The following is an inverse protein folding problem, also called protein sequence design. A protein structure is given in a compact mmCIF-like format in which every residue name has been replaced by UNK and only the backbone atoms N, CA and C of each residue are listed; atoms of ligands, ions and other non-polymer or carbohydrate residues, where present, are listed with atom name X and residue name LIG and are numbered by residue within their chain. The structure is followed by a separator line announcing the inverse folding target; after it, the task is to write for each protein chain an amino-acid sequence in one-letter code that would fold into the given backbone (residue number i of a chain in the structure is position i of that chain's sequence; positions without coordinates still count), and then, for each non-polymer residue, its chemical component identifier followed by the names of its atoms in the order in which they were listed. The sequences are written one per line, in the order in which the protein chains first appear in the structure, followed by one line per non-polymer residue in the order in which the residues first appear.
data_IF_232408088758
#
_entry.id   IF_232408088758
#
_cell.length_a   1.000
_cell.length_b   1.000
_cell.length_c   1.000
_cell.angle_alpha   90.00
_cell.angle_beta   90.00
_cell.angle_gamma   90.00
#
_symmetry.space_group_name_H-M   'P 1'
#
loop_
_entity.id
_entity.type
_entity.pdbx_description
1 polymer ?
#
# COMPACT_ATOMS: atom_id res chain seq x y z
N UNK A 1 -19.76 -18.72 21.13
CA UNK A 1 -19.00 -17.75 21.25
C UNK A 1 -19.29 -17.46 19.80
N UNK A 2 -20.16 -16.42 18.90
CA UNK A 2 -20.10 -16.43 17.30
C UNK A 2 -18.20 -15.88 16.99
N UNK A 3 -17.59 -16.06 16.25
CA UNK A 3 -16.96 -15.37 15.08
C UNK A 3 -17.07 -14.10 14.60
N UNK A 4 -17.05 -12.78 15.16
CA UNK A 4 -17.25 -11.54 14.97
C UNK A 4 -16.52 -11.21 13.83
N UNK A 5 -15.62 -11.66 13.23
CA UNK A 5 -14.48 -11.11 12.22
C UNK A 5 -14.71 -12.18 10.75
N UNK A 6 -15.40 -12.12 10.03
CA UNK A 6 -15.23 -12.04 8.60
C UNK A 6 -14.82 -12.07 8.12
N UNK A 7 -12.67 -12.60 8.34
CA UNK A 7 -11.81 -12.34 7.78
C UNK A 7 -11.37 -11.68 5.91
N UNK A 8 -12.72 -11.21 5.65
CA UNK A 8 -12.55 -10.78 3.93
C UNK A 8 -11.50 -10.27 3.71
N UNK A 9 -10.26 -10.27 3.38
CA UNK A 9 -9.05 -9.43 2.78
C UNK A 9 -9.86 -9.00 1.29
N UNK A 10 -9.40 -7.40 1.89
CA UNK A 10 -9.54 -6.39 0.94
C UNK A 10 -8.75 -6.49 -0.59
N UNK A 11 -9.72 -6.70 -1.84
CA UNK A 11 -9.01 -7.33 -3.06
C UNK A 11 -7.72 -6.02 -3.10
N UNK A 12 -6.13 -6.39 -3.45
CA UNK A 12 -5.22 -5.79 -4.11
C UNK A 12 -5.82 -4.59 -5.29
N UNK A 13 -5.32 -3.29 -5.45
CA UNK A 13 -5.75 -2.67 -6.84
C UNK A 13 -5.22 -3.23 -7.93
N UNK A 14 -5.72 -3.34 -9.03
CA UNK A 14 -5.69 -3.48 -10.64
C UNK A 14 -5.80 -5.18 -10.50
N UNK A 15 -6.41 -5.91 -9.39
CA UNK A 15 -7.20 -6.89 -9.81
C UNK A 15 -8.24 -7.18 -10.27
N UNK A 16 -8.91 -8.63 -11.26
CA UNK A 16 -10.57 -8.22 -11.13
C UNK A 16 -11.19 -8.04 -10.67
N UNK A 17 -11.29 -8.33 -9.32
CA UNK A 17 -11.96 -7.67 -8.05
C UNK A 17 -12.27 -5.95 -7.70
N UNK A 18 -11.07 -5.42 -8.23
CA UNK A 18 -10.67 -3.95 -7.74
C UNK A 18 -9.83 -3.34 -9.01
N UNK A 19 -10.09 -3.05 -10.04
CA UNK A 19 -9.37 -2.45 -11.54
C UNK A 19 -9.43 -1.41 -10.92
N UNK A 20 -8.39 -0.73 -11.03
CA UNK A 20 -7.58 0.76 -11.04
C UNK A 20 -8.34 1.53 -12.31
N UNK A 21 -9.19 2.76 -12.02
CA UNK A 21 -9.81 3.61 -12.27
C UNK A 21 -9.20 5.09 -12.56
N UNK A 22 -9.04 5.49 -13.97
CA UNK A 22 -8.22 6.34 -14.11
C UNK A 22 -9.17 7.66 -15.02
N UNK A 23 -8.80 8.32 -14.53
CA UNK A 23 -9.71 9.42 -15.54
C UNK A 23 -8.37 10.44 -16.36
N UNK A 24 -8.86 10.51 -18.19
CA UNK A 24 -7.73 11.37 -18.91
C UNK A 24 -8.57 12.33 -19.40
N UNK A 25 -8.15 13.66 -19.89
CA UNK A 25 -8.69 14.62 -20.09
C UNK A 25 -8.39 14.60 -22.06
N UNK A 26 -7.65 13.85 -22.47
CA UNK A 26 -7.29 13.65 -24.10
C UNK A 26 -6.85 12.05 -24.18
N UNK A 27 -7.44 11.91 -25.31
CA UNK A 27 -6.63 10.96 -26.42
C UNK A 27 -5.26 10.31 -26.50
N UNK A 28 -4.21 10.95 -26.13
CA UNK A 28 -2.99 10.90 -26.36
C UNK A 28 -2.96 10.16 -25.13
N UNK A 29 -3.28 11.26 -23.49
CA UNK A 29 -2.77 10.25 -22.44
C UNK A 29 -3.88 9.12 -21.99
N UNK A 30 -4.99 8.50 -22.94
CA UNK A 30 -5.50 7.47 -23.07
C UNK A 30 -4.43 6.36 -23.30
N UNK A 31 -4.04 6.80 -24.67
CA UNK A 31 -3.11 5.23 -25.21
C UNK A 31 -1.82 5.35 -24.49
N UNK A 32 -1.22 6.31 -23.78
CA UNK A 32 0.25 5.84 -22.89
C UNK A 32 -0.09 5.15 -21.67
N UNK A 33 -1.46 5.51 -21.13
CA UNK A 33 -1.85 4.95 -20.02
C UNK A 33 -2.52 3.50 -20.24
N UNK A 34 -2.79 3.54 -20.79
CA UNK A 34 -3.21 2.11 -21.51
C UNK A 34 -2.51 1.12 -21.85
N UNK A 35 -1.28 2.21 -22.56
CA UNK A 35 -0.19 0.99 -22.87
C UNK A 35 0.77 0.54 -21.34
N UNK A 36 1.02 1.46 -20.70
CA UNK A 36 1.70 1.24 -18.99
C UNK A 36 0.82 0.05 -18.56
N UNK A 37 -0.69 -0.01 -18.65
CA UNK A 37 -1.52 -1.33 -17.78
C UNK A 37 -1.28 -2.52 -18.68
N UNK A 38 -1.52 -2.45 -19.72
CA UNK A 38 -1.37 -3.48 -20.62
C UNK A 38 0.40 -4.23 -19.79
N UNK A 39 1.24 -3.36 -19.77
CA UNK A 39 2.46 -3.72 -19.94
C UNK A 39 2.86 -4.63 -18.27
N UNK A 40 2.19 -3.57 -17.59
CA UNK A 40 1.76 -3.83 -16.43
C UNK A 40 0.64 -5.38 -15.86
N UNK A 41 0.24 -5.79 -17.20
CA UNK A 41 -1.11 -6.36 -17.12
C UNK A 41 -1.68 -6.33 -16.05
N UNK A 42 -2.09 -5.55 -15.47
CA UNK A 42 -3.03 -4.57 -14.48
C UNK A 42 -4.41 -4.51 -15.02
N UNK A 43 -5.62 -4.75 -14.48
CA UNK A 43 -6.77 -4.42 -15.14
C UNK A 43 -7.83 -2.81 -14.33
N UNK A 44 -7.63 -2.31 -15.64
CA UNK A 44 -8.06 -0.77 -15.60
C UNK A 44 -9.06 -0.56 -16.41
N UNK A 45 -10.38 0.95 -15.77
CA UNK A 45 -11.06 1.50 -16.26
C UNK A 45 -10.90 2.58 -16.92
N UNK A 46 -10.88 3.19 -17.96
CA UNK A 46 -10.62 4.45 -18.59
C UNK A 46 -11.43 4.95 -19.09
N UNK A 47 -11.60 6.52 -17.90
CA UNK A 47 -12.87 6.87 -18.37
C UNK A 47 -12.28 8.10 -19.27
N UNK A 48 -12.68 8.95 -20.81
CA UNK A 48 -12.54 10.10 -20.87
C UNK A 48 -13.38 11.29 -20.60
N UNK A 49 -13.17 11.86 -19.43
CA UNK A 49 -14.21 13.66 -19.33
C UNK A 49 -12.99 14.77 -19.56
N UNK A 50 -13.24 15.65 -20.41
CA UNK A 50 -12.29 16.56 -20.68
C UNK A 50 -12.60 17.62 -19.81
N UNK A 51 -13.67 17.50 -19.13
CA UNK A 51 -14.34 19.05 -18.34
C UNK A 51 -13.46 18.22 -16.28
N UNK A 52 -13.23 17.60 -16.03
CA UNK A 52 -13.06 17.36 -14.91
C UNK A 52 -11.48 17.25 -14.67
N UNK A 53 -10.51 17.74 -13.86
CA UNK A 53 -9.24 17.26 -13.50
C UNK A 53 -8.85 15.79 -13.51
N UNK A 54 -7.72 15.46 -14.20
CA UNK A 54 -7.18 13.89 -14.35
C UNK A 54 -7.27 13.62 -13.01
N UNK A 55 -7.46 12.30 -12.88
CA UNK A 55 -7.24 11.43 -11.53
C UNK A 55 -6.45 10.37 -12.11
N UNK A 56 -4.77 10.77 -11.77
CA UNK A 56 -3.91 9.33 -12.08
C UNK A 56 -3.91 8.61 -10.86
N UNK A 57 -4.71 8.71 -9.50
CA UNK A 57 -3.99 8.18 -8.18
C UNK A 57 -3.82 6.88 -7.89
N UNK A 58 -4.67 6.27 -8.61
CA UNK A 58 -4.59 4.53 -8.90
C UNK A 58 -3.56 4.17 -9.88
N UNK A 59 -2.93 4.93 -10.88
CA UNK A 59 -1.86 4.73 -11.46
C UNK A 59 -0.77 5.10 -10.75
N UNK A 60 -0.75 5.96 -10.02
CA UNK A 60 0.81 6.50 -9.52
C UNK A 60 0.55 5.57 -8.14
N UNK A 61 -0.46 5.06 -7.40
CA UNK A 61 -0.30 3.82 -6.15
C UNK A 61 -0.14 2.43 -6.99
N UNK A 62 -0.35 2.12 -8.24
CA UNK A 62 0.23 1.34 -8.53
C UNK A 62 1.57 0.98 -9.21
N UNK A 63 2.04 2.33 -9.40
CA UNK A 63 3.83 2.31 -9.60
C UNK A 63 4.17 2.51 -8.65
N UNK A 64 3.81 3.15 -7.62
CA UNK A 64 4.81 3.22 -5.95
C UNK A 64 3.87 2.68 -4.87
N UNK A 65 3.70 1.03 -5.10
CA UNK A 65 2.99 0.56 -3.74
C UNK A 65 3.29 0.63 -2.36
N UNK A 66 3.27 1.15 -1.48
CA UNK A 66 3.06 1.46 0.11
C UNK A 66 4.05 0.22 0.41
N UNK A 67 5.12 0.51 0.68
CA UNK A 67 6.33 -0.58 1.26
C UNK A 67 5.86 -0.52 2.59
N UNK A 68 5.50 -1.80 3.17
CA UNK A 68 5.38 -2.50 4.24
C UNK A 68 6.52 -1.73 5.43
N UNK A 69 6.35 -0.77 5.92
CA UNK A 69 7.47 -0.22 7.28
C UNK A 69 7.81 -1.81 8.15
N UNK A 70 9.02 -2.55 7.97
CA UNK A 70 9.02 -3.01 8.98
C UNK A 70 10.05 -2.28 10.06
N UNK A 71 9.23 -2.41 11.33
CA UNK A 71 9.75 -1.90 12.86
C UNK A 71 11.08 -2.76 13.40
N UNK A 72 11.78 -1.85 13.69
CA UNK A 72 13.32 -2.23 14.15
C UNK A 72 12.75 -2.82 15.12
N UNK A 73 13.49 -4.21 15.86
CA UNK A 73 12.72 -4.84 16.94
C UNK A 73 13.59 -3.90 18.39
N UNK A 74 12.43 -3.89 18.61
CA UNK A 74 12.85 -3.06 20.02
C UNK A 74 13.55 -3.71 21.02
N UNK A 75 13.99 -3.44 21.80
CA UNK A 75 14.77 -4.27 23.09
C UNK A 75 13.72 -4.66 23.89
N UNK A 76 13.49 -6.10 24.18
CA UNK A 76 12.17 -6.42 24.98
C UNK A 76 12.36 -6.58 26.28
N UNK A 77 11.53 -5.97 26.72
CA UNK A 77 11.45 -5.57 28.60
C UNK A 77 12.18 -6.64 29.29
N UNK A 78 12.28 -7.82 29.68
CA UNK A 78 13.27 -8.74 29.70
C UNK A 78 14.94 -9.10 29.20
N UNK A 79 14.95 -8.63 27.95
CA UNK A 79 16.25 -8.81 27.42
C UNK A 79 17.56 -7.89 28.42
N UNK A 80 18.65 -7.99 28.43
CA UNK A 80 19.69 -7.50 28.71
C UNK A 80 20.05 -6.08 28.40
N UNK A 81 20.01 -4.93 29.09
CA UNK A 81 20.15 -3.64 28.57
C UNK A 81 21.16 -3.27 27.90
N UNK A 82 20.92 -2.90 26.50
CA UNK A 82 22.16 -2.25 25.41
C UNK A 82 23.27 -1.53 25.81
N UNK A 83 22.82 -0.96 27.59
CA UNK A 83 23.83 -0.05 27.97
C UNK A 83 24.58 -0.29 28.70
N UNK A 84 25.23 -1.77 28.61
CA UNK A 84 26.16 -2.31 29.35
C UNK A 84 26.07 -3.23 30.65
N UNK A 85 24.92 -2.40 31.69
CA UNK A 85 24.60 -2.64 32.43
C UNK A 85 24.56 -4.29 33.51
N UNK A 86 24.48 -5.09 32.25
CA UNK A 86 24.40 -6.79 32.64
C UNK A 86 22.51 -6.68 33.17
N UNK A 87 21.87 -5.94 33.17
CA UNK A 87 20.49 -5.79 34.02
C UNK A 87 19.63 -5.78 33.09
N UNK A 88 18.22 -6.43 33.29
CA UNK A 88 17.39 -6.46 31.96
C UNK A 88 16.72 -5.50 32.33
N UNK A 89 16.73 -5.19 30.57
CA UNK A 89 15.67 -3.45 30.13
C UNK A 89 14.98 -2.95 30.98
N UNK A 90 14.06 -3.53 31.38
CA UNK A 90 12.73 -2.78 32.70
C UNK A 90 13.31 -2.59 33.70
N UNK A 91 14.78 -3.02 34.44
CA UNK A 91 15.16 -2.87 35.81
C UNK A 91 16.40 -1.58 35.37
N UNK A 92 16.97 -0.98 34.12
CA UNK A 92 17.91 0.08 33.74
C UNK A 92 17.13 0.85 32.87
N UNK A 93 17.54 0.82 31.82
CA UNK A 93 16.73 1.92 30.98
C UNK A 93 15.57 1.84 30.11
N UNK A 94 14.88 0.75 30.50
CA UNK A 94 13.42 0.86 30.39
C UNK A 94 12.78 0.90 31.50
N UNK A 95 13.32 1.41 32.86
CA UNK A 95 12.02 1.85 34.25
C UNK A 95 11.18 2.60 33.70
#
# INVERSE_FOLDING_TARGET
MEKKFNGKKKAKLGTEKKPAVVNVQTEERLEEVASIFKKNSWKYTIGLEPDKPEDITDLEILLNPPKTKIAEKKVGRNEPCPCGSGEKYKKCCGK
#
